data_IF_230692258566
#
_entry.id   IF_230692258566
#
_cell.length_a   1.000
_cell.length_b   1.000
_cell.length_c   1.000
_cell.angle_alpha   90.00
_cell.angle_beta   90.00
_cell.angle_gamma   90.00
#
_symmetry.space_group_name_H-M   'P 1'
#
loop_
_entity.id
_entity.type
_entity.pdbx_description
1 polymer ?
#
# COMPACT_ATOMS: atom_id res chain seq x y z
N UNK A 1 -5.72 -24.48 35.74
CA UNK A 1 -6.78 -24.96 34.47
C UNK A 1 -6.44 -25.43 33.40
N UNK A 2 -6.68 -26.39 32.65
CA UNK A 2 -5.74 -26.99 31.68
C UNK A 2 -7.58 -26.37 30.49
N UNK A 3 -6.70 -25.20 29.58
CA UNK A 3 -7.70 -24.90 28.85
C UNK A 3 -7.34 -25.49 27.06
N UNK A 4 -8.42 -25.90 26.56
CA UNK A 4 -8.27 -26.96 25.44
C UNK A 4 -7.83 -26.48 24.35
N UNK A 5 -7.10 -26.89 23.51
CA UNK A 5 -6.33 -25.68 22.32
C UNK A 5 -7.43 -25.31 21.66
N UNK A 6 -8.75 -26.34 21.48
CA UNK A 6 -9.97 -25.97 20.66
C UNK A 6 -10.37 -24.64 21.14
N UNK A 7 -10.44 -24.69 22.30
CA UNK A 7 -11.30 -23.59 23.22
C UNK A 7 -10.23 -21.68 22.68
N UNK A 8 -8.98 -21.99 22.52
CA UNK A 8 -7.57 -21.23 22.42
C UNK A 8 -7.90 -21.10 20.99
N UNK A 9 -8.08 -22.03 19.98
CA UNK A 9 -8.29 -21.47 18.76
C UNK A 9 -9.38 -20.43 18.43
N UNK A 10 -10.10 -21.42 18.83
CA UNK A 10 -11.40 -20.89 18.89
C UNK A 10 -11.62 -19.16 19.21
N UNK A 11 -10.99 -18.82 20.27
CA UNK A 11 -11.07 -17.04 20.78
C UNK A 11 -9.70 -16.68 20.72
N UNK A 12 -8.56 -17.24 20.01
CA UNK A 12 -7.01 -16.67 19.82
C UNK A 12 -7.64 -15.20 19.33
N UNK A 13 -8.29 -15.05 18.01
CA UNK A 13 -7.98 -13.59 16.80
C UNK A 13 -9.00 -12.76 17.64
N UNK A 14 -10.23 -12.82 18.65
CA UNK A 14 -10.79 -12.28 19.10
C UNK A 14 -9.92 -11.29 20.25
N UNK A 15 -9.54 -12.31 20.82
CA UNK A 15 -8.75 -12.18 22.22
C UNK A 15 -7.49 -10.77 21.73
N UNK A 16 -6.86 -11.59 20.69
CA UNK A 16 -5.77 -10.53 20.13
C UNK A 16 -6.24 -9.10 20.11
N UNK A 17 -7.34 -9.49 19.32
CA UNK A 17 -8.17 -7.64 18.43
C UNK A 17 -8.63 -7.05 19.86
N UNK A 18 -8.89 -7.93 20.90
CA UNK A 18 -8.96 -6.83 22.12
C UNK A 18 -7.52 -6.58 23.05
N UNK A 19 -6.38 -7.46 22.54
CA UNK A 19 -5.31 -6.99 23.22
C UNK A 19 -5.28 -5.64 22.86
N UNK A 20 -5.26 -5.98 21.30
CA UNK A 20 -4.49 -4.93 20.52
C UNK A 20 -5.68 -3.35 20.92
N UNK A 21 -6.65 -3.59 21.48
CA UNK A 21 -7.57 -2.11 21.53
C UNK A 21 -7.34 -1.72 23.07
N UNK A 22 -6.79 -2.66 24.19
CA UNK A 22 -6.55 -2.63 25.36
C UNK A 22 -5.26 -2.76 25.96
N UNK A 23 -3.96 -1.74 25.17
CA UNK A 23 -2.96 -1.97 25.07
C UNK A 23 -2.39 -1.67 26.52
N UNK A 24 -3.01 -0.79 27.41
CA UNK A 24 -2.94 -0.25 28.97
C UNK A 24 -3.25 -1.62 29.77
N UNK A 25 -4.14 -2.82 29.46
CA UNK A 25 -4.43 -3.51 30.15
C UNK A 25 -3.17 -4.72 30.08
N UNK A 26 -2.42 -4.85 29.37
CA UNK A 26 -1.45 -5.26 29.39
C UNK A 26 -0.31 -6.24 30.27
N UNK A 27 0.07 -5.05 30.93
CA UNK A 27 0.14 -5.65 32.21
C UNK A 27 -0.36 -6.00 33.30
N UNK A 28 -1.63 -6.51 33.49
CA UNK A 28 -2.65 -7.75 33.77
C UNK A 28 -2.94 -9.03 33.34
N UNK A 29 -2.01 -9.11 32.47
CA UNK A 29 -2.10 -10.21 31.55
C UNK A 29 -0.50 -10.81 31.21
N UNK A 30 0.04 -10.22 31.11
CA UNK A 30 1.53 -10.46 30.77
C UNK A 30 2.38 -9.71 31.54
N UNK A 31 3.77 -10.66 31.76
CA UNK A 31 4.79 -9.94 32.58
C UNK A 31 5.86 -9.62 31.82
N UNK A 32 6.77 -8.86 32.56
CA UNK A 32 7.50 -7.90 31.36
C UNK A 32 7.62 -9.07 30.25
N UNK A 33 8.51 -9.93 30.82
CA UNK A 33 9.50 -10.17 29.94
C UNK A 33 8.16 -11.36 28.52
N UNK A 34 6.83 -11.44 28.70
CA UNK A 34 5.88 -11.58 28.06
C UNK A 34 5.12 -10.57 27.15
N UNK A 35 5.85 -9.48 26.93
CA UNK A 35 5.33 -8.56 26.43
C UNK A 35 5.93 -8.02 24.81
N UNK A 36 5.19 -7.57 24.37
CA UNK A 36 5.60 -8.25 22.49
C UNK A 36 6.93 -7.03 22.43
N UNK A 37 8.27 -7.23 22.25
CA UNK A 37 9.21 -6.58 22.11
C UNK A 37 9.07 -6.25 20.14
N UNK A 38 9.09 -4.87 20.18
CA UNK A 38 8.82 -4.63 18.68
C UNK A 38 10.45 -5.00 18.27
N UNK A 39 10.64 -5.38 16.96
CA UNK A 39 11.47 -5.45 16.41
C UNK A 39 12.43 -4.33 16.05
N UNK A 40 13.88 -4.50 16.20
CA UNK A 40 14.73 -3.07 15.88
C UNK A 40 14.78 -3.47 14.17
N UNK A 41 13.57 -2.49 13.62
CA UNK A 41 13.58 -1.89 12.15
C UNK A 41 14.97 -1.69 11.37
N UNK A 42 15.66 -0.87 12.23
CA UNK A 42 16.77 -0.51 11.65
C UNK A 42 17.79 -1.96 11.29
N UNK A 43 18.04 -2.79 12.02
CA UNK A 43 18.72 -3.86 12.12
C UNK A 43 18.14 -4.84 10.95
N UNK A 44 16.00 -5.29 10.99
CA UNK A 44 16.12 -6.06 10.41
C UNK A 44 16.10 -5.74 8.62
N UNK A 45 15.69 -4.34 8.56
CA UNK A 45 15.32 -3.87 7.33
C UNK A 45 17.40 -3.47 6.63
N UNK A 46 18.49 -3.59 7.37
CA UNK A 46 19.52 -3.33 7.16
C UNK A 46 19.81 -4.46 5.97
N UNK A 47 20.22 -3.72 4.53
CA UNK A 47 20.59 -4.56 3.50
C UNK A 47 19.08 -5.43 2.60
N UNK A 48 18.32 -5.05 3.09
CA UNK A 48 17.03 -4.70 2.28
C UNK A 48 15.87 -5.70 2.83
N UNK A 49 15.35 -6.16 2.31
CA UNK A 49 14.47 -7.37 2.53
C UNK A 49 13.85 -8.68 1.37
N UNK A 50 13.78 -9.77 1.92
CA UNK A 50 13.48 -10.89 0.90
C UNK A 50 12.05 -11.48 0.66
N UNK A 51 11.35 -11.94 -0.12
CA UNK A 51 10.33 -11.95 -0.64
C UNK A 51 10.04 -13.70 -0.14
N UNK A 52 8.75 -14.13 -0.51
CA UNK A 52 8.05 -15.64 -0.08
C UNK A 52 9.39 -16.70 -0.91
N UNK A 53 10.32 -16.05 -2.57
CA UNK A 53 11.42 -16.29 -2.69
C UNK A 53 12.55 -16.08 -2.60
N UNK A 54 13.06 -16.48 -1.03
CA UNK A 54 14.36 -15.62 -0.70
C UNK A 54 15.62 -15.70 -1.79
N UNK A 55 15.63 -16.74 -2.12
CA UNK A 55 16.88 -16.77 -2.82
C UNK A 55 16.90 -15.78 -4.21
N UNK A 56 15.58 -15.76 -4.87
CA UNK A 56 15.32 -15.07 -6.02
C UNK A 56 15.23 -13.61 -6.01
N UNK A 57 13.79 -13.26 -4.76
CA UNK A 57 13.29 -12.15 -4.57
C UNK A 57 13.96 -11.27 -3.80
N UNK A 58 15.17 -10.61 -3.99
CA UNK A 58 15.67 -9.51 -3.02
C UNK A 58 15.27 -8.55 -3.57
N UNK A 59 14.84 -7.72 -2.55
CA UNK A 59 14.69 -6.07 -2.57
C UNK A 59 15.46 -5.58 -1.73
N UNK A 60 16.41 -4.66 -2.61
CA UNK A 60 17.61 -4.29 -1.96
C UNK A 60 17.09 -2.78 -1.20
N UNK A 61 17.84 -2.48 -0.54
CA UNK A 61 17.64 -1.56 0.65
C UNK A 61 17.24 0.00 -0.31
N UNK A 62 18.10 0.22 -0.98
CA UNK A 62 17.92 1.51 -1.48
C UNK A 62 16.84 1.65 -2.52
N UNK A 63 15.61 0.56 -2.69
CA UNK A 63 14.59 0.28 -3.72
C UNK A 63 13.28 0.87 -2.61
N UNK A 64 13.41 0.05 -1.41
CA UNK A 64 12.29 0.71 -0.21
C UNK A 64 12.50 1.51 0.53
N UNK A 65 13.60 2.19 0.83
CA UNK A 65 13.79 3.24 1.62
C UNK A 65 14.74 4.43 1.29
N UNK A 66 14.11 5.09 1.92
CA UNK A 66 14.60 6.88 1.60
C UNK A 66 15.09 7.62 2.29
N UNK A 67 16.25 8.08 2.20
CA UNK A 67 16.89 9.08 3.09
C UNK A 67 17.74 8.51 4.76
N UNK A 68 18.15 7.11 4.17
CA UNK A 68 18.88 6.13 5.26
C UNK A 68 20.18 7.13 5.81
N UNK A 69 20.09 6.85 7.18
CA UNK A 69 21.27 7.29 8.14
C UNK A 69 21.71 5.99 8.37
N UNK A 70 23.08 5.52 8.18
CA UNK A 70 23.64 4.15 8.77
C UNK A 70 25.17 4.46 10.00
N UNK A 71 24.48 3.96 11.25
CA UNK A 71 25.91 3.85 11.86
C UNK A 71 26.02 2.50 12.30
N UNK A 72 27.30 2.32 12.27
CA UNK A 72 28.13 0.84 12.52
C UNK A 72 26.86 -0.68 11.45
N UNK A 73 27.00 0.02 10.60
CA UNK A 73 26.62 -0.80 9.26
C UNK A 73 25.25 -1.24 9.54
N UNK A 74 24.51 -0.33 10.48
CA UNK A 74 22.81 -0.85 11.07
C UNK A 74 22.06 0.71 10.20
N UNK A 75 21.14 0.37 9.82
CA UNK A 75 20.15 2.06 9.44
C UNK A 75 20.05 2.33 11.18
N UNK A 76 20.14 3.21 11.06
CA UNK A 76 20.14 4.43 12.42
C UNK A 76 19.02 5.03 12.84
N UNK A 77 18.15 5.87 10.85
CA UNK A 77 17.55 6.36 10.88
C UNK A 77 16.82 6.58 9.20
N UNK A 78 15.67 6.81 8.83
CA UNK A 78 15.34 6.62 7.65
C UNK A 78 14.12 7.83 7.46
N UNK A 79 13.95 8.91 6.00
CA UNK A 79 13.05 9.50 6.05
C UNK A 79 11.83 9.10 5.22
N UNK A 80 12.08 7.59 4.31
CA UNK A 80 11.00 7.79 3.47
C UNK A 80 10.96 6.10 3.14
N UNK A 81 9.28 5.50 3.37
CA UNK A 81 9.39 4.31 2.32
C UNK A 81 8.88 4.16 0.99
N UNK A 82 9.36 3.11 0.60
CA UNK A 82 8.60 3.00 -0.63
C UNK A 82 8.17 1.47 -0.95
N UNK A 83 6.99 1.82 -1.67
CA UNK A 83 6.42 0.30 -2.42
C UNK A 83 6.06 0.84 -3.41
N UNK A 84 6.33 -0.49 -4.52
CA UNK A 84 5.87 -0.78 -5.84
C UNK A 84 4.78 -1.90 -6.08
N UNK A 85 3.40 -1.17 -6.91
CA UNK A 85 2.85 -2.20 -7.42
C UNK A 85 2.94 -2.21 -8.84
N UNK A 86 3.67 -3.58 -8.90
CA UNK A 86 3.72 -4.03 -10.16
C UNK A 86 2.30 -4.69 -10.91
N UNK A 87 1.78 -3.36 -12.27
CA UNK A 87 0.53 -4.10 -12.61
C UNK A 87 0.64 -4.50 -14.03
N UNK A 88 0.08 -5.70 -14.68
CA UNK A 88 0.49 -6.13 -15.78
C UNK A 88 0.04 -4.99 -16.69
N UNK A 89 0.65 -5.20 -18.48
CA UNK A 89 0.26 -4.56 -19.04
C UNK A 89 -1.49 -4.89 -19.92
N UNK A 90 -1.98 -4.10 -20.82
CA UNK A 90 -3.25 -4.12 -21.22
C UNK A 90 -3.37 -5.24 -21.94
N UNK A 91 -2.34 -5.79 -22.79
CA UNK A 91 -2.41 -6.84 -23.59
C UNK A 91 -2.02 -8.30 -22.86
N UNK A 92 -1.51 -8.38 -21.71
CA UNK A 92 -1.24 -9.13 -20.87
C UNK A 92 -2.79 -9.35 -19.97
N UNK A 93 -3.56 -8.44 -19.75
CA UNK A 93 -4.82 -8.89 -19.22
C UNK A 93 -5.59 -9.20 -20.19
N UNK A 94 -5.83 -8.66 -21.29
CA UNK A 94 -6.57 -9.13 -21.97
C UNK A 94 -6.18 -10.78 -22.44
N UNK A 95 -5.36 -11.04 -22.35
CA UNK A 95 -4.50 -12.63 -23.00
C UNK A 95 -5.12 -13.51 -21.37
N UNK A 96 -5.09 -13.06 -20.34
CA UNK A 96 -5.79 -13.72 -19.07
C UNK A 96 -6.84 -13.56 -19.27
N UNK A 97 -7.61 -12.79 -19.51
CA UNK A 97 -9.30 -13.53 -19.85
C UNK A 97 -10.05 -13.45 -20.95
N UNK A 98 -9.48 -13.65 -22.10
CA UNK A 98 -10.15 -13.57 -23.64
C UNK A 98 -10.72 -15.03 -23.91
N UNK A 99 -10.06 -16.03 -23.33
CA UNK A 99 -10.77 -17.24 -23.31
C UNK A 99 -11.79 -17.81 -22.48
N UNK A 100 -11.73 -17.29 -21.53
CA UNK A 100 -13.16 -17.41 -20.18
C UNK A 100 -12.77 -18.34 -19.95
N UNK A 101 -11.91 -19.04 -19.65
CA UNK A 101 -11.49 -20.35 -19.16
C UNK A 101 -11.96 -20.25 -17.09
N UNK A 102 -12.37 -21.26 -16.93
CA UNK A 102 -12.81 -21.39 -15.51
C UNK A 102 -12.22 -20.51 -14.12
N UNK A 103 -10.71 -20.89 -14.68
CA UNK A 103 -9.58 -20.57 -13.66
C UNK A 103 -9.99 -18.75 -13.54
N UNK A 104 -9.77 -17.88 -14.36
CA UNK A 104 -10.25 -17.12 -14.67
C UNK A 104 -10.98 -15.89 -15.36
N UNK A 105 -12.24 -16.92 -15.31
CA UNK A 105 -13.53 -16.26 -15.48
C UNK A 105 -13.96 -15.65 -14.85
N UNK A 106 -14.45 -14.08 -15.19
CA UNK A 106 -15.11 -13.06 -14.53
C UNK A 106 -16.90 -13.22 -14.42
N UNK A 107 -17.56 -13.36 -13.81
CA UNK A 107 -18.94 -13.55 -13.69
C UNK A 107 -19.67 -12.68 -14.15
N UNK A 108 -19.12 -11.30 -14.08
CA UNK A 108 -19.76 -9.98 -14.92
C UNK A 108 -18.70 -9.28 -16.31
N UNK A 109 -18.00 -9.98 -16.91
CA UNK A 109 -17.17 -9.97 -17.72
C UNK A 109 -17.94 -10.46 -18.79
N UNK A 110 -18.30 -9.31 -19.78
CA UNK A 110 -18.66 -9.82 -21.40
C UNK A 110 -18.04 -9.90 -22.44
N UNK A 111 -17.88 -11.02 -22.45
CA UNK A 111 -16.52 -11.70 -23.57
C UNK A 111 -16.58 -11.22 -25.12
N UNK A 112 -17.82 -10.74 -25.38
CA UNK A 112 -17.93 -10.37 -26.69
C UNK A 112 -17.57 -8.89 -27.04
N UNK A 113 -17.49 -8.14 -25.83
CA UNK A 113 -17.16 -6.94 -25.94
C UNK A 113 -15.70 -6.66 -25.48
N UNK A 114 -14.93 -7.61 -24.99
CA UNK A 114 -13.60 -8.05 -24.19
C UNK A 114 -12.78 -7.48 -25.25
N UNK A 115 -11.67 -6.63 -25.29
CA UNK A 115 -10.80 -6.09 -26.04
C UNK A 115 -9.72 -5.71 -25.22
N UNK A 116 -8.53 -5.12 -25.83
CA UNK A 116 -7.50 -4.26 -25.25
C UNK A 116 -7.67 -3.13 -25.12
N UNK A 117 -8.72 -2.78 -25.61
CA UNK A 117 -8.59 -1.34 -25.21
C UNK A 117 -9.88 -1.60 -24.16
N UNK A 118 -10.82 -2.23 -23.62
CA UNK A 118 -11.36 -2.32 -22.70
C UNK A 118 -10.86 -2.88 -21.37
N UNK A 119 -9.66 -3.94 -21.67
CA UNK A 119 -8.68 -3.83 -20.82
C UNK A 119 -8.11 -2.76 -20.18
N UNK A 120 -7.31 -2.23 -21.37
CA UNK A 120 -6.76 -0.79 -20.94
C UNK A 120 -7.28 0.13 -20.15
N UNK A 121 -8.78 0.55 -20.55
CA UNK A 121 -9.38 1.47 -19.30
C UNK A 121 -9.84 0.71 -18.14
N UNK A 122 -9.89 -0.92 -18.16
CA UNK A 122 -9.94 -1.39 -16.78
C UNK A 122 -8.64 -1.04 -15.66
N UNK A 123 -7.84 -0.75 -16.08
CA UNK A 123 -6.36 -0.48 -15.50
C UNK A 123 -6.46 0.88 -15.37
N UNK A 124 -6.94 1.85 -16.04
CA UNK A 124 -6.97 2.81 -15.68
C UNK A 124 -7.67 3.38 -14.94
N UNK A 125 -8.42 3.08 -14.80
CA UNK A 125 -9.73 3.03 -14.13
C UNK A 125 -9.67 2.63 -12.19
N UNK A 126 -9.06 1.57 -12.47
CA UNK A 126 -8.05 0.66 -11.41
C UNK A 126 -7.08 1.70 -10.41
N UNK A 127 -6.28 2.14 -11.90
CA UNK A 127 -5.05 3.34 -11.13
C UNK A 127 -5.82 4.50 -10.60
N UNK A 128 -6.76 5.00 -11.07
CA UNK A 128 -6.91 6.32 -11.24
C UNK A 128 -8.24 6.24 -9.53
N UNK A 129 -8.45 5.22 -9.52
CA UNK A 129 -9.22 4.64 -7.93
C UNK A 129 -8.36 3.92 -6.74
N UNK A 130 -7.18 3.62 -6.87
CA UNK A 130 -6.22 3.33 -6.21
C UNK A 130 -5.50 4.68 -5.85
N UNK A 131 -5.26 5.48 -6.61
CA UNK A 131 -4.75 6.84 -6.30
C UNK A 131 -5.29 7.44 -5.54
N UNK A 132 -6.72 7.89 -5.73
CA UNK A 132 -7.87 8.80 -5.22
C UNK A 132 -8.12 7.76 -3.74
N UNK A 133 -8.27 6.73 -3.71
CA UNK A 133 -7.77 6.39 -1.99
C UNK A 133 -6.81 6.60 -1.58
N UNK A 134 -5.73 6.64 -1.83
CA UNK A 134 -4.22 6.51 -0.99
C UNK A 134 -4.40 8.46 -0.79
N UNK A 135 -4.79 9.42 -1.47
CA UNK A 135 -5.16 10.69 -1.25
C UNK A 135 -5.65 11.30 0.04
N UNK A 136 -7.44 10.17 -0.59
CA UNK A 136 -8.16 10.58 1.12
C UNK A 136 -8.01 9.29 2.16
N UNK A 137 -6.67 8.95 2.17
CA UNK A 137 -6.03 7.92 3.32
C UNK A 137 -6.37 8.72 4.57
N UNK A 138 -7.02 8.30 5.69
CA UNK A 138 -6.87 8.88 7.22
C UNK A 138 -5.22 9.33 7.32
N UNK A 139 -4.26 8.69 6.81
CA UNK A 139 -2.82 9.31 7.65
C UNK A 139 -2.39 10.49 6.62
N UNK A 140 -3.57 11.11 5.76
CA UNK A 140 -3.22 12.30 4.91
C UNK A 140 -3.73 13.41 5.86
N UNK A 141 -4.55 13.25 6.63
CA UNK A 141 -5.33 14.27 7.63
C UNK A 141 -4.65 13.81 9.32
N UNK A 142 -4.51 15.66 9.54
CA UNK A 142 -4.44 15.71 11.26
C UNK A 142 -5.50 16.65 11.59
N UNK A 143 -6.75 15.77 12.40
CA UNK A 143 -7.72 16.70 13.14
C UNK A 143 -6.92 17.50 14.09
N UNK A 144 -7.61 18.69 14.14
CA UNK A 144 -7.60 19.85 14.97
C UNK A 144 -8.14 19.97 15.97
N UNK A 145 -7.70 19.53 17.03
CA UNK A 145 -8.39 19.56 18.31
C UNK A 145 -9.24 21.09 19.08
N UNK A 146 -9.13 21.52 18.21
CA UNK A 146 -9.10 23.13 18.45
C UNK A 146 -10.62 23.42 17.60
N UNK A 147 -10.64 23.34 16.40
CA UNK A 147 -11.44 23.45 15.43
C UNK A 147 -12.01 22.41 14.61
N UNK A 148 -12.19 21.54 15.15
CA UNK A 148 -12.42 20.14 14.68
C UNK A 148 -12.48 19.90 13.14
N UNK A 149 -11.43 20.65 12.72
CA UNK A 149 -10.85 20.86 11.33
C UNK A 149 -10.40 19.44 10.58
N UNK A 150 -10.53 19.05 9.78
CA UNK A 150 -9.38 18.06 9.00
C UNK A 150 -8.41 19.22 8.35
N UNK A 151 -7.32 19.09 9.02
CA UNK A 151 -6.13 19.91 8.39
C UNK A 151 -5.83 18.42 7.52
N UNK A 152 -5.11 18.57 6.43
CA UNK A 152 -4.33 18.32 5.36
C UNK A 152 -2.93 18.39 5.76
N UNK A 153 -2.62 16.94 5.94
CA UNK A 153 -0.64 16.63 6.26
C UNK A 153 -0.38 15.66 5.01
N UNK A 154 -0.15 15.43 4.10
CA UNK A 154 0.01 14.55 3.17
C UNK A 154 1.33 13.75 3.78
N UNK A 155 0.92 12.36 4.46
CA UNK A 155 2.15 11.51 4.41
C UNK A 155 2.54 10.45 3.56
N UNK A 156 1.22 10.04 3.09
CA UNK A 156 1.60 9.07 1.39
C UNK A 156 1.21 10.02 0.45
N UNK A 157 1.79 9.63 -0.75
CA UNK A 157 2.57 10.33 -1.87
C UNK A 157 1.95 8.74 -3.26
N UNK A 158 0.49 9.02 -3.54
CA UNK A 158 0.49 7.79 -4.64
C UNK A 158 1.51 8.37 -6.05
N UNK A 159 1.74 7.53 -6.52
CA UNK A 159 1.95 7.84 -8.01
C UNK A 159 1.73 6.40 -8.91
N UNK A 160 1.09 6.94 -9.88
CA UNK A 160 0.82 6.20 -11.05
C UNK A 160 0.99 6.49 -12.56
N UNK A 161 0.85 5.23 -13.02
CA UNK A 161 1.36 6.17 -15.04
C UNK A 161 0.42 6.54 -15.71
N UNK A 162 -1.07 6.75 -14.65
CA UNK A 162 -2.28 8.00 -15.35
C UNK A 162 -1.80 8.96 -14.91
N UNK A 163 -1.40 9.14 -13.99
CA UNK A 163 -1.46 10.45 -13.39
C UNK A 163 0.09 11.12 -13.34
N UNK A 164 0.80 10.80 -14.49
CA UNK A 164 2.14 11.00 -15.61
C UNK A 164 1.60 11.51 -16.64
N UNK A 165 1.08 10.76 -17.29
CA UNK A 165 -0.32 10.99 -18.50
C UNK A 165 -1.17 12.39 -18.41
N UNK A 166 -1.85 11.92 -17.16
CA UNK A 166 -2.34 13.44 -17.10
C UNK A 166 -1.81 14.78 -16.85
N UNK A 167 -0.87 14.65 -15.81
CA UNK A 167 0.21 15.99 -15.88
C UNK A 167 0.88 16.11 -17.35
N UNK A 168 1.05 15.32 -18.28
CA UNK A 168 1.61 15.69 -19.27
C UNK A 168 0.51 16.68 -20.37
N UNK A 169 -0.53 15.93 -20.19
CA UNK A 169 -1.86 16.27 -20.69
C UNK A 169 -2.22 17.88 -20.26
N UNK A 170 -2.32 17.79 -19.38
CA UNK A 170 -2.66 19.38 -18.32
C UNK A 170 -1.45 20.59 -19.24
N UNK A 171 0.32 19.81 -19.21
CA UNK A 171 1.48 20.78 -19.85
C UNK A 171 0.85 20.98 -20.78
N UNK A 172 0.16 20.19 -22.06
CA UNK A 172 0.22 20.33 -23.48
C UNK A 172 -1.50 21.44 -23.66
N UNK A 173 -1.78 21.72 -22.51
CA UNK A 173 -2.91 22.58 -22.90
C UNK A 173 -2.56 24.09 -22.64
N UNK A 174 -3.06 24.85 -23.93
CA UNK A 174 -2.66 26.07 -24.49
C UNK A 174 -3.55 26.60 -23.37
N UNK A 175 -3.25 27.32 -22.77
CA UNK A 175 -4.23 28.54 -22.37
C UNK A 175 -4.36 29.48 -22.97
N UNK A 176 -5.57 30.07 -24.07
CA UNK A 176 -6.01 31.02 -24.93
C UNK A 176 -6.00 32.28 -24.46
N UNK A 177 -6.05 32.31 -23.22
CA UNK A 177 -6.31 33.90 -22.33
C UNK A 177 -5.04 34.71 -22.59
N UNK A 178 -4.24 33.64 -22.02
CA UNK A 178 -2.72 34.44 -22.00
C UNK A 178 -2.37 34.27 -23.52
N UNK A 179 -2.20 33.30 -24.21
CA UNK A 179 -2.21 33.88 -25.76
C UNK A 179 -2.68 35.20 -26.37
N UNK A 180 -4.30 35.78 -25.96
CA UNK A 180 -4.78 36.77 -26.49
C UNK A 180 -4.44 37.91 -25.67
N UNK A 181 -3.60 37.79 -24.39
CA UNK A 181 -3.17 39.14 -23.24
C UNK A 181 -2.22 39.45 -23.78
N UNK A 182 -1.22 38.58 -23.91
CA UNK A 182 0.38 38.42 -24.27
C UNK A 182 0.66 38.75 -25.89
#
# INVERSE_FOLDING_TARGET
>A
MKISAELCAKYARSFSEWLRNNTDKWHELLKLHEMPLLPNYGEVMTGGCRSFAKDVMSWPQDLIIGGVRIKNGTIESAEALQSVFLVASPIDIYNRFKDGDRIYSKRNLNLTQWNVTVAENVIKTWQRNFTRNLYNHQSNFIVDQKSDAKIVHRRIHPLASTSVTDMLEQFCKFNYSIIFIG
#
